data_IF_028547947167
#
_entry.id   IF_028547947167
#
_cell.length_a   1.000
_cell.length_b   1.000
_cell.length_c   1.000
_cell.angle_alpha   90.00
_cell.angle_beta   90.00
_cell.angle_gamma   90.00
#
_symmetry.space_group_name_H-M   'P 1'
#
loop_
_entity.id
_entity.type
_entity.pdbx_description
1 polymer ?
#
# COMPACT_ATOMS: atom_id res chain seq x y z
N UNK A 1 -10.69 -24.15 0.89
CA UNK A 1 -9.45 -23.48 0.40
C UNK A 1 -9.17 -21.81 0.81
N UNK A 2 -8.55 -21.61 1.66
CA UNK A 2 -8.22 -20.53 2.46
C UNK A 2 -7.11 -19.51 1.71
N UNK A 3 -7.30 -18.44 1.39
CA UNK A 3 -5.99 -17.51 1.03
C UNK A 3 -5.61 -16.12 1.70
N UNK A 4 -4.68 -16.65 2.34
CA UNK A 4 -3.39 -15.35 3.26
C UNK A 4 -2.87 -14.44 2.22
N UNK A 5 -3.60 -13.23 1.90
CA UNK A 5 -2.40 -12.52 1.37
C UNK A 5 -2.54 -11.06 2.52
N UNK A 6 -1.31 -9.95 1.85
CA UNK A 6 -1.29 -8.86 1.84
C UNK A 6 -2.32 -7.93 1.15
N UNK A 7 -2.88 -7.13 1.51
CA UNK A 7 -4.24 -6.13 1.34
C UNK A 7 -3.41 -4.72 1.47
N UNK A 8 -4.25 -4.26 0.33
CA UNK A 8 -3.11 -3.29 0.27
C UNK A 8 -4.59 -1.69 0.26
N UNK A 9 -4.38 -1.18 1.38
CA UNK A 9 -5.38 -0.17 1.55
C UNK A 9 -4.84 1.01 0.86
N UNK A 10 -3.61 1.63 1.74
CA UNK A 10 -3.07 2.75 0.96
C UNK A 10 -1.44 2.77 1.33
N UNK A 11 -0.83 3.69 1.12
CA UNK A 11 0.97 3.54 1.25
C UNK A 11 1.57 3.13 2.35
N UNK A 12 0.52 3.99 2.96
CA UNK A 12 1.23 3.99 4.47
C UNK A 12 1.16 2.68 5.46
N UNK A 13 -0.48 2.37 5.29
CA UNK A 13 -1.68 1.00 5.77
C UNK A 13 -1.57 -0.38 4.13
N UNK A 14 -0.55 -1.67 4.93
CA UNK A 14 -1.15 -2.52 4.79
C UNK A 14 -1.85 -3.34 5.74
N UNK A 15 -2.76 -4.33 5.05
CA UNK A 15 -3.62 -5.61 6.19
C UNK A 15 -3.49 -6.93 5.37
N UNK A 16 -3.13 -7.49 6.71
CA UNK A 16 -3.21 -8.96 6.24
C UNK A 16 -4.66 -9.49 6.19
N UNK A 17 -5.45 -10.11 5.37
CA UNK A 17 -6.26 -10.71 5.05
C UNK A 17 -6.19 -11.83 4.42
N UNK A 18 -7.68 -12.59 5.46
CA UNK A 18 -7.79 -14.06 4.71
C UNK A 18 -9.17 -14.27 4.40
N UNK A 19 -9.28 -14.41 3.25
CA UNK A 19 -9.96 -14.84 2.13
C UNK A 19 -10.59 -16.19 2.20
N UNK A 20 -11.57 -16.84 2.49
CA UNK A 20 -12.35 -17.80 2.03
C UNK A 20 -12.67 -18.28 0.16
N UNK A 21 -11.92 -18.88 -0.43
CA UNK A 21 -12.33 -19.21 -1.72
C UNK A 21 -13.55 -20.04 -1.86
N UNK A 22 -12.91 -21.56 -1.28
CA UNK A 22 -14.10 -22.58 -1.39
C UNK A 22 -13.69 -23.14 0.30
N UNK A 23 -15.09 -23.44 0.41
CA UNK A 23 -16.60 -23.49 -0.41
C UNK A 23 -17.01 -21.94 -0.50
N UNK A 24 -17.74 -21.52 -1.70
CA UNK A 24 -18.53 -20.29 -2.16
C UNK A 24 -19.42 -20.27 -0.96
N UNK A 25 -19.27 -19.06 -0.30
CA UNK A 25 -20.67 -18.61 0.47
C UNK A 25 -21.09 -17.60 0.02
N UNK A 26 -22.53 -17.71 -0.97
CA UNK A 26 -23.41 -16.58 -1.43
C UNK A 26 -23.56 -15.41 -0.89
N UNK A 27 -23.18 -15.25 0.61
CA UNK A 27 -23.23 -13.97 1.29
C UNK A 27 -22.19 -13.35 1.03
N UNK A 28 -21.09 -14.14 1.18
CA UNK A 28 -19.64 -13.17 0.54
C UNK A 28 -19.48 -12.74 -0.74
N UNK A 29 -20.10 -13.42 -1.62
CA UNK A 29 -20.41 -12.91 -2.90
C UNK A 29 -20.53 -11.83 -3.17
N UNK A 30 -22.27 -11.89 -2.81
CA UNK A 30 -22.98 -10.59 -2.20
C UNK A 30 -22.16 -9.23 -1.89
N UNK A 31 -21.27 -9.33 -0.47
CA UNK A 31 -20.89 -8.21 0.09
C UNK A 31 -19.41 -7.66 -0.55
N UNK A 32 -19.05 -8.76 -1.63
CA UNK A 32 -17.77 -8.35 -1.97
C UNK A 32 -18.46 -7.30 -3.28
N UNK A 33 -19.82 -7.55 -3.87
CA UNK A 33 -20.31 -6.74 -5.06
C UNK A 33 -20.44 -5.47 -4.57
N UNK A 34 -21.46 -5.45 -3.03
CA UNK A 34 -21.67 -4.22 -2.85
C UNK A 34 -20.63 -2.84 -2.50
N UNK A 35 -19.10 -4.00 -2.09
CA UNK A 35 -18.40 -2.71 -2.24
C UNK A 35 -17.36 -2.69 -3.28
N UNK A 36 -17.69 -3.23 -4.13
CA UNK A 36 -17.22 -2.62 -5.55
C UNK A 36 -18.00 -1.81 -6.18
N UNK A 37 -19.46 -1.64 -6.11
CA UNK A 37 -20.47 -0.97 -6.47
C UNK A 37 -20.05 0.27 -5.52
N UNK A 38 -19.34 0.53 -4.47
CA UNK A 38 -18.91 1.30 -3.70
C UNK A 38 -18.13 2.29 -3.86
N UNK A 39 -17.23 1.50 -4.63
CA UNK A 39 -15.71 2.09 -5.35
C UNK A 39 -16.05 2.53 -6.39
N UNK A 40 -16.98 2.07 -7.54
CA UNK A 40 -17.47 2.90 -8.48
C UNK A 40 -18.17 3.81 -8.22
N UNK A 41 -18.83 3.68 -8.00
CA UNK A 41 -19.47 4.63 -7.25
C UNK A 41 -19.14 6.27 -6.56
N UNK A 42 -18.18 6.30 -6.21
CA UNK A 42 -17.24 7.13 -5.35
C UNK A 42 -16.27 7.52 -6.19
N UNK A 43 -15.93 6.53 -7.64
CA UNK A 43 -14.74 6.71 -8.22
C UNK A 43 -15.54 8.15 -9.31
N UNK A 44 -16.62 7.56 -9.80
CA UNK A 44 -17.76 8.27 -10.63
C UNK A 44 -18.39 9.56 -9.64
N UNK A 45 -18.02 9.88 -8.78
CA UNK A 45 -18.66 11.36 -7.80
C UNK A 45 -20.26 10.59 -7.83
N UNK A 46 -21.02 9.97 -7.75
CA UNK A 46 -22.21 9.47 -7.77
C UNK A 46 -22.65 9.46 -6.06
N UNK A 47 -23.46 10.22 -5.77
CA UNK A 47 -23.79 10.67 -4.25
C UNK A 47 -24.52 9.16 -4.17
N UNK A 48 -24.38 8.13 -3.01
CA UNK A 48 -25.50 6.98 -2.76
C UNK A 48 -26.51 7.23 -2.14
N UNK A 49 -27.02 8.67 -1.96
CA UNK A 49 -28.58 8.68 -1.73
C UNK A 49 -29.57 9.28 -2.91
N UNK A 50 -29.84 9.02 -3.91
CA UNK A 50 -30.35 9.19 -5.12
C UNK A 50 -30.43 8.04 -5.43
N UNK A 51 -30.10 6.71 -5.05
CA UNK A 51 -31.32 5.33 -5.84
C UNK A 51 -31.91 5.07 -4.65
N UNK A 52 -33.25 5.90 -4.89
CA UNK A 52 -34.68 5.39 -4.08
C UNK A 52 -34.89 4.07 -4.56
N UNK A 53 -35.20 3.46 -3.92
CA UNK A 53 -36.10 1.84 -3.82
C UNK A 53 -36.19 2.00 -5.06
N UNK A 54 -35.82 0.94 -6.21
CA UNK A 54 -36.30 0.39 -7.07
C UNK A 54 -35.99 -1.38 -6.64
N UNK A 55 -37.15 -1.52 -5.81
CA UNK A 55 -37.59 -2.91 -6.18
C UNK A 55 -38.38 -3.53 -7.47
N UNK A 56 -38.27 -3.34 -8.08
CA UNK A 56 -38.52 -3.96 -9.57
C UNK A 56 -37.83 -5.69 -9.55
N UNK A 57 -38.81 -6.20 -9.20
CA UNK A 57 -38.64 -7.87 -9.66
C UNK A 57 -37.82 -7.93 -10.41
N UNK A 58 -36.22 -8.52 -9.90
CA UNK A 58 -35.89 -9.35 -10.97
C UNK A 58 -36.53 -10.62 -11.54
N UNK A 59 -37.11 -10.23 -12.85
CA UNK A 59 -37.22 -11.30 -13.60
C UNK A 59 -35.98 -12.10 -14.06
N UNK A 60 -35.49 -13.38 -13.07
CA UNK A 60 -34.50 -14.24 -12.88
C UNK A 60 -35.20 -14.77 -15.01
N UNK A 61 -34.55 -14.12 -15.91
CA UNK A 61 -34.24 -14.21 -17.15
C UNK A 61 -33.74 -16.29 -16.77
N UNK A 62 -34.05 -16.86 -17.71
CA UNK A 62 -33.57 -18.26 -18.09
C UNK A 62 -31.90 -18.40 -18.52
N UNK A 63 -31.12 -18.04 -17.93
CA UNK A 63 -29.56 -17.94 -18.44
C UNK A 63 -29.44 -19.85 -19.02
N UNK A 64 -29.43 -19.73 -20.06
CA UNK A 64 -28.94 -20.51 -21.39
C UNK A 64 -27.85 -20.50 -21.39
N UNK A 65 -27.36 -21.80 -21.07
CA UNK A 65 -25.93 -22.08 -20.33
C UNK A 65 -25.36 -23.03 -22.15
N UNK A 66 -24.45 -22.39 -23.27
CA UNK A 66 -23.91 -23.04 -24.27
C UNK A 66 -22.54 -24.07 -23.89
N UNK A 67 -22.12 -25.37 -24.09
CA UNK A 67 -23.18 -26.36 -24.92
C UNK A 67 -23.41 -26.90 -23.65
N UNK A 68 -23.24 -26.60 -22.40
CA UNK A 68 -23.87 -27.27 -20.85
C UNK A 68 -23.52 -26.52 -19.83
N UNK A 69 -24.23 -26.16 -18.68
CA UNK A 69 -23.89 -25.58 -17.51
C UNK A 69 -22.64 -26.61 -17.10
N UNK A 70 -22.48 -27.99 -17.25
CA UNK A 70 -21.78 -28.64 -16.44
C UNK A 70 -20.39 -28.39 -17.08
N UNK A 71 -20.22 -27.94 -18.32
CA UNK A 71 -19.06 -27.77 -19.20
C UNK A 71 -18.65 -26.08 -18.48
N UNK A 72 -19.40 -25.52 -18.71
CA UNK A 72 -18.99 -24.13 -18.41
C UNK A 72 -18.53 -23.97 -17.17
N UNK A 73 -19.56 -24.24 -16.18
CA UNK A 73 -19.12 -24.49 -14.62
C UNK A 73 -17.39 -25.30 -14.39
N UNK A 74 -16.90 -26.06 -15.25
CA UNK A 74 -16.13 -27.31 -15.08
C UNK A 74 -15.31 -25.76 -15.62
N UNK A 75 -15.18 -25.52 -16.44
CA UNK A 75 -13.76 -23.99 -16.92
C UNK A 75 -14.07 -22.92 -16.25
N UNK A 76 -15.06 -22.45 -15.40
CA UNK A 76 -15.43 -21.11 -14.88
C UNK A 76 -14.76 -21.46 -13.63
N UNK A 77 -15.11 -22.54 -12.69
CA UNK A 77 -14.41 -22.72 -11.32
C UNK A 77 -13.32 -22.66 -11.59
N UNK A 78 -12.21 -23.00 -11.90
CA UNK A 78 -10.82 -23.12 -12.42
C UNK A 78 -10.45 -21.55 -12.60
N UNK A 79 -10.55 -20.71 -13.72
CA UNK A 79 -10.65 -19.54 -13.76
C UNK A 79 -11.23 -18.56 -13.03
N UNK A 80 -11.86 -18.38 -11.84
CA UNK A 80 -12.27 -18.06 -10.66
C UNK A 80 -10.88 -18.30 -9.92
N UNK A 81 -10.75 -19.58 -9.59
CA UNK A 81 -9.51 -19.56 -8.58
C UNK A 81 -8.56 -18.91 -9.07
N UNK A 82 -7.55 -19.24 -10.06
CA UNK A 82 -6.70 -18.83 -10.86
C UNK A 82 -6.55 -16.95 -10.72
N UNK A 83 -7.66 -16.32 -10.97
CA UNK A 83 -8.37 -14.76 -11.07
C UNK A 83 -7.69 -14.76 -9.44
N UNK A 84 -8.48 -15.05 -8.35
CA UNK A 84 -8.34 -14.74 -7.37
C UNK A 84 -6.83 -15.20 -6.75
N UNK A 85 -5.84 -15.71 -7.32
CA UNK A 85 -4.82 -16.03 -6.92
C UNK A 85 -3.78 -15.31 -7.42
N UNK A 86 -4.00 -15.06 -8.78
CA UNK A 86 -3.47 -13.71 -9.48
C UNK A 86 -3.75 -12.39 -8.99
N UNK A 87 -4.48 -12.31 -8.40
CA UNK A 87 -4.84 -10.87 -7.81
C UNK A 87 -4.27 -10.53 -6.68
N UNK A 88 -4.83 -11.66 -5.52
CA UNK A 88 -3.54 -11.73 -4.43
C UNK A 88 -2.22 -11.53 -4.45
N UNK A 89 -1.76 -12.38 -5.30
CA UNK A 89 -0.45 -12.32 -5.26
C UNK A 89 0.26 -10.53 -6.39
N UNK A 90 -0.32 -10.56 -6.87
CA UNK A 90 -0.17 -8.64 -7.62
C UNK A 90 -0.03 -7.73 -6.07
N UNK A 91 -1.64 -7.51 -5.61
CA UNK A 91 -2.04 -7.09 -4.46
C UNK A 91 -0.38 -7.19 -3.19
N UNK A 92 0.02 -8.48 -2.86
CA UNK A 92 0.70 -8.65 -2.22
C UNK A 92 2.23 -8.48 -2.93
N UNK A 93 2.70 -8.13 -3.71
CA UNK A 93 3.88 -7.47 -4.39
C UNK A 93 3.80 -6.11 -4.80
N UNK A 94 2.87 -5.74 -4.81
CA UNK A 94 2.27 -4.27 -4.26
C UNK A 94 2.53 -3.32 -3.37
N UNK A 95 2.28 -4.34 -2.37
CA UNK A 95 2.50 -4.15 -0.89
C UNK A 95 3.63 -4.09 -0.37
N UNK A 96 4.55 -4.56 -0.92
CA UNK A 96 6.12 -5.29 -0.86
C UNK A 96 6.75 -3.70 -1.25
N UNK A 97 6.55 -3.75 -2.75
CA UNK A 97 6.79 -2.65 -3.19
C UNK A 97 6.86 -1.01 -2.23
N UNK A 98 5.37 -0.68 -2.21
CA UNK A 98 4.72 0.19 -0.99
C UNK A 98 5.74 0.30 0.12
N UNK A 99 5.99 -1.24 0.60
CA UNK A 99 6.84 -0.71 2.09
C UNK A 99 8.02 -0.49 1.92
N UNK A 100 8.70 -1.27 0.55
CA UNK A 100 10.54 -0.92 0.64
C UNK A 100 10.29 0.70 0.28
N UNK A 101 9.35 1.55 -0.85
CA UNK A 101 9.61 2.61 -0.59
C UNK A 101 9.62 3.18 0.32
N UNK A 102 8.32 3.31 1.00
CA UNK A 102 8.56 3.86 2.05
C UNK A 102 9.52 4.04 3.56
N UNK A 103 10.15 2.53 3.66
CA UNK A 103 11.19 2.43 4.10
C UNK A 103 12.52 3.03 3.35
N UNK A 104 12.56 3.18 2.08
CA UNK A 104 13.82 3.66 1.92
C UNK A 104 13.56 5.58 1.83
N UNK A 105 12.41 6.22 1.84
CA UNK A 105 12.36 7.49 1.62
C UNK A 105 12.51 8.18 3.62
N UNK A 106 12.04 7.29 4.08
CA UNK A 106 12.39 7.04 6.08
C UNK A 106 13.71 7.20 5.78
N UNK A 107 14.80 5.75 5.43
CA UNK A 107 15.99 6.50 5.68
C UNK A 107 16.74 6.95 5.19
N UNK A 108 16.37 7.37 3.69
CA UNK A 108 17.30 9.27 2.78
C UNK A 108 16.77 9.90 4.03
N UNK A 109 15.61 10.53 4.68
CA UNK A 109 15.01 11.77 5.36
C UNK A 109 16.18 11.61 6.83
N UNK A 110 16.53 10.44 7.10
CA UNK A 110 17.19 10.35 8.63
C UNK A 110 19.04 9.92 8.01
N UNK A 111 18.99 9.94 7.00
CA UNK A 111 20.52 10.26 6.52
C UNK A 111 21.14 11.57 6.32
N UNK A 112 19.79 12.48 5.68
CA UNK A 112 19.72 13.73 5.51
C UNK A 112 19.75 14.83 6.50
N UNK A 113 19.25 14.47 7.59
CA UNK A 113 19.43 14.75 8.85
C UNK A 113 20.72 14.58 9.98
N UNK A 114 21.61 13.19 9.45
CA UNK A 114 22.39 12.94 9.92
C UNK A 114 23.63 13.55 9.41
N UNK A 115 23.14 13.92 7.91
CA UNK A 115 24.39 15.08 7.11
C UNK A 115 24.61 15.82 7.68
N UNK A 116 23.22 16.87 7.46
CA UNK A 116 23.17 18.27 8.48
C UNK A 116 23.76 18.40 9.64
N UNK A 117 24.01 17.41 10.90
CA UNK A 117 24.33 17.14 12.02
C UNK A 117 25.45 17.35 12.03
N UNK A 118 25.92 16.32 11.56
CA UNK A 118 27.75 16.17 11.14
C UNK A 118 27.93 17.28 10.81
N UNK A 119 27.65 18.11 9.70
CA UNK A 119 28.30 19.22 9.34
C UNK A 119 28.29 20.51 10.11
N UNK A 120 27.03 20.46 10.79
CA UNK A 120 27.63 21.25 11.66
C UNK A 120 28.67 21.03 13.03
N UNK A 121 28.78 19.69 13.73
CA UNK A 121 29.76 19.36 14.06
C UNK A 121 30.96 19.57 13.68
N UNK A 122 31.60 18.99 12.57
CA UNK A 122 32.71 19.46 11.65
C UNK A 122 33.11 21.12 11.42
N UNK A 123 31.63 22.19 11.03
CA UNK A 123 32.24 23.40 11.07
C UNK A 123 32.52 23.69 12.52
N UNK A 124 31.82 23.21 13.42
CA UNK A 124 32.03 23.69 15.49
C UNK A 124 33.41 23.45 15.55
N UNK A 125 34.13 22.29 15.43
CA UNK A 125 35.19 21.47 15.59
C UNK A 125 36.49 22.59 14.94
N UNK A 126 36.19 22.81 13.18
CA UNK A 126 37.13 23.72 12.60
C UNK A 126 37.14 24.90 13.22
N UNK A 127 36.26 25.39 13.52
CA UNK A 127 36.38 26.75 14.13
C UNK A 127 36.85 27.15 15.51
N UNK A 128 36.71 25.72 16.81
CA UNK A 128 37.58 25.19 18.01
C UNK A 128 39.06 25.53 17.42
N UNK A 129 39.67 24.51 16.54
CA UNK A 129 40.88 24.48 15.93
C UNK A 129 41.35 25.71 15.30
N UNK A 130 40.54 26.62 14.83
CA UNK A 130 41.20 27.72 14.71
C UNK A 130 41.23 28.87 15.27
N UNK A 131 40.46 28.45 15.98
CA UNK A 131 40.54 29.44 18.07
C UNK A 131 41.99 29.18 18.77
N UNK A 132 41.64 27.84 18.93
CA UNK A 132 42.77 27.60 19.21
C UNK A 132 44.78 27.76 18.61
N UNK A 133 44.55 27.87 17.52
CA UNK A 133 45.36 27.79 16.93
C UNK A 133 45.89 29.44 17.14
N UNK A 134 44.91 30.65 17.14
CA UNK A 134 44.70 31.88 16.93
C UNK A 134 45.47 32.09 18.04
N UNK A 135 44.99 31.76 19.36
CA UNK A 135 45.27 31.93 20.71
C UNK A 135 46.69 31.30 21.10
N UNK A 136 47.06 30.29 20.55
CA UNK A 136 48.48 29.52 20.26
C UNK A 136 49.52 31.01 19.89
N UNK A 137 49.19 31.38 18.60
CA UNK A 137 50.06 32.37 18.18
C UNK A 137 50.14 34.08 18.71
N UNK A 138 48.84 34.15 19.32
CA UNK A 138 48.90 35.32 20.60
C UNK A 138 49.43 34.99 21.59
N UNK A 139 49.72 34.02 22.20
CA UNK A 139 50.42 33.74 23.43
C UNK A 139 51.70 33.60 23.57
N UNK A 140 52.13 33.14 21.82
CA UNK A 140 53.67 32.95 21.93
C UNK A 140 54.10 34.30 21.69
N UNK A 141 53.47 35.36 20.96
CA UNK A 141 54.14 36.91 20.98
C UNK A 141 54.21 37.62 22.20
N UNK A 142 52.94 37.39 23.07
CA UNK A 142 53.36 38.06 23.93
C UNK A 142 54.44 37.47 24.77
N UNK A 143 54.95 36.10 24.76
CA UNK A 143 56.37 35.71 25.59
C UNK A 143 57.29 36.22 25.43
N UNK A 144 57.32 36.26 23.86
CA UNK A 144 58.36 36.78 23.32
C UNK A 144 58.93 38.62 23.23
N UNK A 145 57.47 39.32 24.05
CA UNK A 145 58.04 40.73 24.14
C UNK A 145 58.30 41.22 26.07
#
# INVERSE_FOLDING_TARGET
IILVYTSYINTLKQEVTTRRILPMDMDEIKADEKAEDKIIDKAEGRNPESTGDQTSGQQFHSIEYEPSAEEVFGYLVPKYFQLHLYSAAIESATCEHAARRQAMENANDNASDMLTMLQIKYNRARQSQITDAIIEIVSGSEAQS
#
